data_IF_941538348563
#
_entry.id   IF_941538348563
#
_cell.length_a   1.000
_cell.length_b   1.000
_cell.length_c   1.000
_cell.angle_alpha   90.00
_cell.angle_beta   90.00
_cell.angle_gamma   90.00
#
_symmetry.space_group_name_H-M   'P 1'
#
loop_
_entity.id
_entity.type
_entity.pdbx_description
1 polymer ?
#
# COMPACT_ATOMS: atom_id res chain seq x y z
N UNK A 1 8.94 -56.91 -45.46
CA UNK A 1 8.46 -56.85 -44.23
C UNK A 1 9.55 -55.58 -44.43
N UNK A 2 8.94 -54.36 -44.69
CA UNK A 2 9.74 -53.11 -44.83
C UNK A 2 8.58 -52.19 -43.87
N UNK A 3 9.86 -51.74 -42.75
CA UNK A 3 10.28 -50.38 -42.24
C UNK A 3 8.41 -49.58 -41.72
N UNK A 4 8.38 -49.78 -40.04
CA UNK A 4 7.93 -48.80 -39.54
C UNK A 4 9.31 -48.78 -38.44
N UNK A 5 9.68 -47.53 -38.57
CA UNK A 5 10.61 -46.91 -37.79
C UNK A 5 10.54 -45.28 -37.75
N UNK A 6 9.98 -44.66 -38.63
CA UNK A 6 9.96 -43.22 -39.33
C UNK A 6 8.73 -42.69 -38.72
N UNK A 7 7.79 -42.75 -37.97
CA UNK A 7 6.76 -42.85 -37.20
C UNK A 7 6.80 -42.02 -36.11
N UNK A 8 8.19 -42.40 -35.03
CA UNK A 8 8.67 -41.95 -33.95
C UNK A 8 9.29 -40.28 -33.22
N UNK A 9 10.41 -40.26 -33.93
CA UNK A 9 10.53 -38.99 -34.24
C UNK A 9 10.17 -37.40 -35.05
N UNK A 10 9.20 -38.03 -35.52
CA UNK A 10 8.13 -36.99 -36.20
C UNK A 10 7.46 -36.74 -35.69
N UNK A 11 7.16 -37.74 -34.51
CA UNK A 11 5.25 -37.08 -33.77
C UNK A 11 6.12 -36.39 -32.57
N UNK A 12 7.36 -36.75 -32.33
CA UNK A 12 8.18 -36.07 -31.56
C UNK A 12 8.61 -34.85 -31.25
N UNK A 13 8.74 -34.44 -32.65
CA UNK A 13 9.43 -33.28 -33.35
C UNK A 13 7.92 -32.18 -32.94
N UNK A 14 6.96 -32.97 -33.82
CA UNK A 14 5.38 -32.20 -33.93
C UNK A 14 5.14 -31.87 -32.72
N UNK A 15 5.20 -32.52 -31.67
CA UNK A 15 4.30 -31.95 -29.86
C UNK A 15 5.78 -31.17 -29.64
N UNK A 16 6.92 -30.89 -29.61
CA UNK A 16 8.02 -29.80 -29.23
C UNK A 16 7.57 -28.24 -30.40
N UNK A 17 7.49 -28.37 -30.96
CA UNK A 17 6.69 -27.29 -31.84
C UNK A 17 5.27 -26.77 -31.76
N UNK A 18 4.23 -28.01 -30.87
CA UNK A 18 3.35 -26.73 -30.66
C UNK A 18 3.55 -26.49 -29.15
N UNK A 19 4.35 -26.81 -28.64
CA UNK A 19 4.80 -26.37 -27.12
C UNK A 19 5.11 -25.45 -26.79
N UNK A 20 5.71 -24.51 -27.92
CA UNK A 20 6.30 -23.27 -27.57
C UNK A 20 5.66 -22.11 -28.00
N UNK A 21 4.50 -22.24 -27.18
CA UNK A 21 3.75 -20.82 -28.14
C UNK A 21 3.73 -19.94 -26.41
N UNK A 22 4.90 -19.56 -26.10
CA UNK A 22 4.72 -18.35 -25.22
C UNK A 22 3.61 -17.25 -25.17
N UNK A 23 2.39 -16.99 -24.55
CA UNK A 23 1.80 -16.15 -25.25
C UNK A 23 2.78 -14.27 -24.61
N UNK A 24 3.06 -13.90 -26.05
CA UNK A 24 3.82 -12.81 -25.68
C UNK A 24 2.70 -11.53 -25.48
N UNK A 25 2.80 -11.32 -24.13
CA UNK A 25 1.40 -10.59 -23.57
C UNK A 25 1.99 -9.08 -24.08
N UNK A 26 1.16 -8.79 -25.42
CA UNK A 26 1.81 -7.71 -25.99
C UNK A 26 0.55 -6.35 -25.72
N UNK A 27 0.96 -6.19 -24.72
CA UNK A 27 -0.08 -4.81 -24.24
C UNK A 27 -0.24 -3.70 -25.19
N UNK A 28 -1.40 -3.75 -25.69
CA UNK A 28 -1.98 -2.72 -26.85
C UNK A 28 -2.08 -1.35 -26.50
N UNK A 29 -1.65 -0.83 -27.16
CA UNK A 29 -1.17 0.89 -27.40
C UNK A 29 -0.17 1.26 -26.32
N UNK A 30 0.79 2.52 -26.59
CA UNK A 30 1.10 3.20 -26.10
C UNK A 30 1.35 3.25 -24.47
N UNK A 31 2.63 3.17 -24.02
CA UNK A 31 2.69 3.11 -22.81
C UNK A 31 2.24 4.36 -21.92
N UNK A 32 1.91 5.40 -22.17
CA UNK A 32 1.48 7.05 -21.84
C UNK A 32 0.00 6.15 -21.82
N UNK A 33 -0.66 5.79 -22.95
CA UNK A 33 -2.23 5.46 -22.53
C UNK A 33 -2.83 4.53 -22.02
N UNK A 34 -1.71 3.15 -21.63
CA UNK A 34 -2.04 2.54 -20.57
C UNK A 34 -1.80 2.93 -19.58
N UNK A 35 -0.60 3.74 -18.39
CA UNK A 35 -0.83 4.49 -17.79
C UNK A 35 -1.61 5.36 -17.34
N UNK A 36 -2.60 6.15 -18.63
CA UNK A 36 -3.65 7.33 -18.49
C UNK A 36 -4.72 6.44 -17.69
N UNK A 37 -4.69 5.25 -18.55
CA UNK A 37 -6.40 4.48 -18.07
C UNK A 37 -6.40 3.68 -16.56
N UNK A 38 -4.67 3.42 -16.27
CA UNK A 38 -4.56 2.84 -14.72
C UNK A 38 -5.06 3.98 -13.79
N UNK A 39 -4.23 5.22 -14.01
CA UNK A 39 -4.93 5.98 -13.08
C UNK A 39 -6.28 6.72 -13.46
N UNK A 40 -6.73 6.60 -14.45
CA UNK A 40 -7.84 7.51 -14.37
C UNK A 40 -9.08 6.56 -13.50
N UNK A 41 -8.73 5.20 -13.72
CA UNK A 41 -9.79 4.21 -12.95
C UNK A 41 -9.39 4.42 -11.63
N UNK A 42 -8.21 4.74 -10.96
CA UNK A 42 -7.84 4.60 -9.28
C UNK A 42 -7.79 5.95 -8.73
N UNK A 43 -8.22 6.87 -9.42
CA UNK A 43 -8.75 8.55 -8.64
C UNK A 43 -9.86 8.56 -9.24
N UNK A 44 -10.42 7.61 -9.86
CA UNK A 44 -11.71 7.98 -10.22
C UNK A 44 -12.42 8.29 -9.08
N UNK A 45 -13.88 9.03 -8.76
CA UNK A 45 -14.44 9.65 -7.91
C UNK A 45 -15.38 8.40 -6.98
N UNK A 46 -15.51 7.56 -8.06
CA UNK A 46 -16.83 6.25 -7.67
C UNK A 46 -15.68 5.16 -6.79
N UNK A 47 -14.43 5.52 -6.62
CA UNK A 47 -13.32 4.45 -5.68
C UNK A 47 -13.50 5.26 -4.01
N UNK A 48 -13.99 6.50 -3.77
CA UNK A 48 -14.30 7.25 -2.96
C UNK A 48 -12.89 8.18 -1.87
N UNK A 49 -11.86 7.44 -2.82
CA UNK A 49 -10.69 7.87 -1.35
C UNK A 49 -9.71 6.91 -1.82
N UNK A 50 -8.69 7.36 -0.76
CA UNK A 50 -7.86 6.41 -0.27
C UNK A 50 -8.12 6.14 1.67
N UNK A 51 -9.09 6.36 2.27
CA UNK A 51 -8.61 5.80 3.36
C UNK A 51 -9.14 4.20 3.31
N UNK A 52 -8.53 3.60 3.89
CA UNK A 52 -8.37 2.79 4.36
C UNK A 52 -9.77 1.55 5.06
N UNK A 53 -10.05 0.16 4.73
CA UNK A 53 -11.10 0.24 5.01
C UNK A 53 -12.60 0.15 4.44
N UNK A 54 -11.88 1.20 3.05
CA UNK A 54 -13.57 2.13 2.66
C UNK A 54 -13.75 0.67 0.94
N UNK A 55 -15.04 0.99 0.94
CA UNK A 55 -15.42 0.15 -0.33
C UNK A 55 -14.82 0.22 -1.53
N UNK A 56 -14.66 1.68 -1.80
CA UNK A 56 -13.76 2.04 -3.09
C UNK A 56 -12.37 1.31 -2.52
N UNK A 57 -11.49 1.53 -1.80
CA UNK A 57 -10.48 0.84 -1.15
C UNK A 57 -10.30 -0.66 -1.79
N UNK A 58 -11.16 -1.17 -1.49
CA UNK A 58 -11.41 -2.31 -1.65
C UNK A 58 -11.39 -3.01 -3.21
N UNK A 59 -12.32 -1.78 -3.89
CA UNK A 59 -12.52 -2.28 -5.37
C UNK A 59 -11.16 -1.63 -5.92
N UNK A 60 -10.43 -0.76 -4.99
CA UNK A 60 -8.76 -0.56 -5.93
C UNK A 60 -8.42 -1.71 -5.57
N UNK A 61 -8.13 -2.65 -4.86
CA UNK A 61 -6.93 -3.54 -4.06
C UNK A 61 -7.94 -4.66 -5.49
N UNK A 62 -9.14 -4.54 -5.81
CA UNK A 62 -9.30 -6.29 -6.84
C UNK A 62 -8.67 -5.51 -8.24
N UNK A 63 -8.72 -4.41 -8.61
CA UNK A 63 -8.42 -3.99 -9.38
C UNK A 63 -6.91 -4.15 -10.07
N UNK A 64 -5.86 -3.72 -8.69
CA UNK A 64 -4.45 -4.12 -8.76
C UNK A 64 -4.25 -5.78 -9.24
N UNK A 65 -5.52 -6.60 -8.26
CA UNK A 65 -4.62 -8.31 -8.07
C UNK A 65 -5.22 -8.69 -9.74
N UNK A 66 -6.19 -8.27 -9.95
CA UNK A 66 -7.07 -8.37 -11.53
C UNK A 66 -5.65 -7.79 -12.57
N UNK A 67 -4.53 -7.05 -12.25
CA UNK A 67 -3.76 -7.23 -13.00
C UNK A 67 -2.84 -7.78 -12.95
N UNK A 68 -2.10 -7.40 -11.62
CA UNK A 68 -1.46 -8.83 -11.35
C UNK A 68 -1.43 -10.17 -11.71
N UNK A 69 -3.23 -10.61 -12.23
CA UNK A 69 -3.44 -12.50 -12.66
C UNK A 69 -2.82 -12.09 -13.86
N UNK A 70 -3.21 -10.74 -14.99
CA UNK A 70 -3.25 -10.73 -16.41
C UNK A 70 -2.16 -10.35 -16.75
N UNK A 71 -1.08 -9.93 -15.88
CA UNK A 71 0.28 -10.14 -15.86
C UNK A 71 1.14 -11.05 -16.06
N UNK A 72 0.26 -12.44 -15.70
CA UNK A 72 0.99 -13.97 -14.95
C UNK A 72 1.52 -13.63 -13.76
N UNK A 73 1.50 -12.45 -12.88
CA UNK A 73 2.18 -12.27 -11.65
C UNK A 73 1.76 -13.72 -10.46
N UNK A 74 2.65 -14.21 -10.12
CA UNK A 74 2.08 -15.32 -8.54
C UNK A 74 1.97 -14.18 -7.51
N UNK A 75 1.04 -15.22 -6.71
CA UNK A 75 0.66 -14.23 -5.50
C UNK A 75 1.78 -14.51 -4.57
N UNK A 76 1.85 -14.07 -3.58
CA UNK A 76 2.67 -14.16 -2.58
C UNK A 76 1.59 -14.72 -1.48
N UNK A 77 1.56 -15.90 -1.19
CA UNK A 77 1.35 -16.32 -0.02
C UNK A 77 -0.60 -17.40 -0.57
N UNK A 78 -1.50 -16.74 0.33
CA UNK A 78 -2.72 -17.47 -0.20
C UNK A 78 -3.09 -16.78 -1.29
N UNK A 79 -3.27 -15.64 -1.95
CA UNK A 79 -3.29 -14.54 -2.68
C UNK A 79 -2.53 -12.91 -3.00
N UNK A 80 -3.61 -12.59 -3.54
CA UNK A 80 -3.03 -11.10 -3.87
C UNK A 80 -3.07 -9.75 -2.59
N UNK A 81 -3.74 -10.19 -1.77
CA UNK A 81 -3.93 -9.82 -1.12
C UNK A 81 -3.37 -9.69 0.71
N UNK A 82 -2.38 -9.10 1.09
CA UNK A 82 -1.91 -9.43 2.63
C UNK A 82 -2.85 -8.51 3.96
N UNK A 83 -3.10 -9.21 4.65
CA UNK A 83 -3.72 -8.54 5.64
C UNK A 83 -2.79 -7.61 6.66
N UNK A 84 -3.14 -6.42 6.93
CA UNK A 84 -2.39 -5.92 8.06
C UNK A 84 -3.35 -4.97 9.07
N UNK A 85 -2.48 -4.75 10.35
CA UNK A 85 -3.41 -4.09 11.33
C UNK A 85 -3.25 -2.70 11.15
N UNK A 86 -3.70 -1.72 11.05
CA UNK A 86 -3.74 -0.12 11.07
C UNK A 86 -4.60 0.30 12.31
N UNK A 87 -4.12 1.07 13.41
CA UNK A 87 -5.16 2.26 14.00
C UNK A 87 -5.54 2.74 13.11
N UNK A 88 -7.15 2.24 13.17
CA UNK A 88 -7.96 3.10 12.18
C UNK A 88 -8.68 4.69 12.64
N UNK A 89 -8.47 4.59 14.11
CA UNK A 89 -9.49 6.00 15.29
C UNK A 89 -8.29 6.21 17.02
N UNK A 90 -7.80 7.26 17.15
CA UNK A 90 -7.37 7.36 18.46
C UNK A 90 -8.91 7.81 19.01
N UNK A 91 -9.23 7.06 20.42
CA UNK A 91 -10.50 7.27 21.20
C UNK A 91 -9.45 7.90 22.54
N UNK A 92 -10.09 9.15 22.83
CA UNK A 92 -9.27 9.67 23.74
C UNK A 92 -10.30 8.75 24.80
N UNK A 93 -10.31 8.10 25.75
CA UNK A 93 -10.78 8.13 27.08
C UNK A 93 -10.73 8.51 28.38
N UNK A 94 -11.14 8.81 29.13
CA UNK A 94 -11.09 9.73 30.66
C UNK A 94 -10.18 11.35 30.18
N UNK A 95 -9.10 11.21 31.05
CA UNK A 95 -8.78 12.88 31.20
C UNK A 95 -7.41 12.80 30.24
N UNK A 96 -7.62 13.33 28.87
CA UNK A 96 -6.49 13.47 28.22
C UNK A 96 -5.62 14.86 28.06
N UNK A 97 -3.97 15.01 28.33
CA UNK A 97 -3.57 16.51 28.61
C UNK A 97 -2.46 15.90 27.55
N UNK A 98 -1.86 17.22 26.75
CA UNK A 98 -1.15 17.45 25.85
C UNK A 98 -0.20 18.99 26.70
N UNK A 99 0.98 19.01 27.22
CA UNK A 99 1.87 19.69 27.99
C UNK A 99 3.24 20.19 27.31
N UNK A 100 3.26 20.95 26.55
CA UNK A 100 5.20 21.46 26.53
C UNK A 100 5.47 22.09 26.92
N UNK A 101 6.53 21.06 27.53
CA UNK A 101 7.56 22.33 28.60
C UNK A 101 8.85 22.96 27.78
N UNK A 102 8.81 24.24 27.51
CA UNK A 102 9.75 24.86 26.56
C UNK A 102 10.66 25.68 27.84
N UNK A 103 11.94 25.72 27.16
CA UNK A 103 13.12 26.85 28.11
C UNK A 103 12.60 27.94 27.23
N UNK A 104 11.86 29.21 27.30
CA UNK A 104 12.00 30.22 26.18
C UNK A 104 13.26 31.26 26.97
N UNK A 105 14.37 31.30 25.92
CA UNK A 105 15.08 32.46 26.31
C UNK A 105 14.64 33.96 25.94
N UNK A 106 14.74 34.66 26.92
CA UNK A 106 14.60 35.93 27.19
C UNK A 106 15.75 36.74 26.89
N UNK A 107 16.11 37.76 26.30
CA UNK A 107 16.87 38.83 26.10
C UNK A 107 17.37 39.19 27.20
N UNK A 108 18.57 39.19 27.29
CA UNK A 108 19.05 39.65 29.25
C UNK A 108 18.81 38.31 30.25
N UNK A 109 18.38 37.29 30.04
CA UNK A 109 17.89 36.43 30.76
C UNK A 109 19.04 35.43 30.87
N UNK A 110 20.15 35.04 31.80
CA UNK A 110 21.08 33.73 31.68
C UNK A 110 20.08 32.49 31.21
N UNK A 111 20.64 31.09 30.72
CA UNK A 111 19.96 30.47 30.83
C UNK A 111 19.79 29.46 31.99
N UNK A 112 20.30 29.56 32.69
CA UNK A 112 20.30 29.48 34.33
C UNK A 112 19.08 29.93 35.29
N UNK A 113 18.43 31.13 34.98
CA UNK A 113 17.49 31.56 35.68
C UNK A 113 16.28 31.41 35.13
N UNK A 114 16.10 30.66 33.63
CA UNK A 114 14.79 30.58 32.84
C UNK A 114 14.53 29.68 33.41
N UNK A 115 12.82 29.91 33.58
CA UNK A 115 11.92 29.34 34.00
C UNK A 115 11.35 28.61 32.97
N UNK A 116 10.81 26.98 33.32
CA UNK A 116 9.85 26.46 32.27
C UNK A 116 8.45 27.28 31.91
N UNK A 117 8.15 27.05 30.20
CA UNK A 117 6.92 27.68 29.90
C UNK A 117 6.46 26.25 30.00
N UNK A 118 5.18 26.48 30.96
CA UNK A 118 4.35 24.85 30.34
C UNK A 118 2.88 25.42 29.15
N UNK A 119 3.07 25.11 28.04
CA UNK A 119 1.72 25.70 27.11
C UNK A 119 0.52 24.33 27.24
N UNK A 120 -0.01 24.42 27.43
CA UNK A 120 -0.85 23.40 27.60
C UNK A 120 -2.19 23.24 26.09
N UNK A 121 -2.08 22.16 25.38
CA UNK A 121 -2.38 22.37 24.01
C UNK A 121 -4.30 21.41 24.26
N UNK A 122 -5.05 21.83 23.36
CA UNK A 122 -6.06 21.27 23.59
C UNK A 122 -6.41 20.14 22.78
N UNK A 123 -6.29 19.06 23.11
CA UNK A 123 -6.60 17.52 22.08
C UNK A 123 -7.46 18.05 21.43
N UNK A 124 -7.56 16.85 19.96
CA UNK A 124 -8.25 17.57 18.43
C UNK A 124 -8.31 18.87 18.03
N UNK A 125 -7.96 20.09 18.92
CA UNK A 125 -7.79 20.97 18.34
C UNK A 125 -6.79 21.25 17.76
N UNK A 126 -5.26 21.55 19.06
CA UNK A 126 -4.22 22.12 18.57
C UNK A 126 -2.96 20.58 18.53
N UNK A 127 -3.60 19.68 18.87
CA UNK A 127 -3.17 18.40 18.61
C UNK A 127 -3.83 17.33 18.61
N UNK A 128 -3.81 16.43 16.94
CA UNK A 128 -4.83 15.36 16.72
C UNK A 128 -3.38 14.10 17.05
N UNK A 129 -3.98 13.12 18.11
CA UNK A 129 -3.28 11.99 18.55
C UNK A 129 -3.21 11.19 17.65
N UNK A 130 -1.76 10.48 17.16
CA UNK A 130 -1.78 9.40 16.21
C UNK A 130 -1.64 8.16 16.76
N UNK A 131 -2.05 7.04 16.00
CA UNK A 131 -1.76 5.84 17.05
C UNK A 131 -0.03 5.09 16.79
N UNK A 132 0.47 6.26 16.18
CA UNK A 132 2.14 6.07 16.76
C UNK A 132 2.69 6.74 17.36
N UNK A 133 1.85 7.31 18.36
CA UNK A 133 2.14 8.33 19.33
C UNK A 133 2.49 7.59 21.03
N UNK A 134 2.10 6.16 20.80
CA UNK A 134 2.68 5.95 22.37
C UNK A 134 3.52 5.99 23.35
N UNK A 135 3.54 7.19 23.93
CA UNK A 135 4.37 7.98 24.49
C UNK A 135 4.22 6.92 25.97
N UNK A 136 4.29 5.52 26.10
CA UNK A 136 4.55 5.26 27.42
C UNK A 136 6.20 5.26 27.55
N UNK A 137 6.41 5.43 29.25
CA UNK A 137 7.67 5.35 29.69
C UNK A 137 7.67 3.65 29.90
N UNK A 138 8.94 2.90 29.31
CA UNK A 138 8.81 1.27 29.28
C UNK A 138 9.82 1.59 30.83
N UNK A 139 9.22 1.28 31.66
CA UNK A 139 9.84 0.27 32.70
C UNK A 139 10.28 -0.87 32.76
#
# INVERSE_FOLDING_TARGET
MTSVRIACPVLLTLLVVVGARVPAHSQTGSLAERLRKHVQFLAASALEGREPATSGNDRAAEYIADQFRMMGVEPLGEGYRQPFSIASQVQLVGTNQVRIRMLLERPGIPRSALKPVQIAWKPLQDYVPLGISDTGTIT
#
